data_IF_701070803556
#
_entry.id   IF_701070803556
#
_cell.length_a   1.000
_cell.length_b   1.000
_cell.length_c   1.000
_cell.angle_alpha   90.00
_cell.angle_beta   90.00
_cell.angle_gamma   90.00
#
_symmetry.space_group_name_H-M   'P 1'
#
loop_
_entity.id
_entity.type
_entity.pdbx_description
1 polymer ?
#
# COMPACT_ATOMS: atom_id res chain seq x y z
N UNK A 1 1.94 6.17 -1.82
CA UNK A 1 3.71 5.84 -2.57
C UNK A 1 3.52 5.55 -4.08
N UNK A 2 4.33 6.24 -4.64
CA UNK A 2 4.92 5.03 -6.16
C UNK A 2 6.11 4.54 -6.37
N UNK A 3 6.03 2.95 -6.77
CA UNK A 3 7.51 2.66 -6.68
C UNK A 3 7.86 2.14 -8.07
N UNK A 4 8.62 1.76 -8.73
CA UNK A 4 8.78 1.35 -10.14
C UNK A 4 9.73 0.44 -9.63
N UNK A 5 9.38 -0.78 -10.31
CA UNK A 5 10.48 -1.92 -10.05
C UNK A 5 10.96 -2.87 -11.26
N UNK A 6 11.88 -3.10 -10.58
CA UNK A 6 12.56 -3.89 -12.23
C UNK A 6 12.99 -5.28 -12.75
N UNK A 7 11.42 -5.68 -12.27
CA UNK A 7 10.93 -7.52 -12.18
C UNK A 7 9.45 -7.04 -11.75
N UNK A 8 9.00 -8.50 -12.80
CA UNK A 8 8.13 -8.46 -12.35
C UNK A 8 7.79 -9.48 -11.29
N UNK A 9 6.06 -9.18 -10.42
CA UNK A 9 6.23 -9.71 -9.36
C UNK A 9 5.01 -10.76 -9.47
N UNK A 10 5.52 -11.93 -9.21
CA UNK A 10 4.32 -13.01 -9.58
C UNK A 10 3.31 -13.37 -8.33
N UNK A 11 2.35 -13.71 -8.77
CA UNK A 11 1.19 -14.08 -8.13
C UNK A 11 0.56 -12.23 -7.61
N UNK A 12 0.51 -11.60 -7.78
CA UNK A 12 0.34 -10.16 -7.53
C UNK A 12 -0.62 -10.10 -8.75
N UNK A 13 -1.60 -9.31 -8.35
CA UNK A 13 -2.92 -8.83 -9.68
C UNK A 13 -2.60 -7.05 -9.20
N UNK A 14 -3.42 -7.24 -10.56
CA UNK A 14 -3.65 -5.26 -10.70
C UNK A 14 -4.17 -4.53 -9.69
N UNK A 15 -5.37 -5.11 -8.42
CA UNK A 15 -5.35 -4.87 -7.37
C UNK A 15 -5.88 -5.70 -6.45
N UNK A 16 -4.91 -5.60 -5.39
CA UNK A 16 -4.49 -6.47 -4.17
C UNK A 16 -4.71 -5.42 -2.91
N UNK A 17 -5.53 -6.03 -1.92
CA UNK A 17 -5.57 -5.60 -0.73
C UNK A 17 -5.08 -6.48 0.28
N UNK A 18 -3.72 -6.28 0.93
CA UNK A 18 -3.02 -7.10 2.58
C UNK A 18 -3.79 -6.77 3.25
N UNK A 19 -3.95 -8.26 3.84
CA UNK A 19 -4.80 -8.05 5.46
C UNK A 19 -4.04 -9.26 5.97
N UNK A 20 -2.43 -8.93 6.70
CA UNK A 20 -2.09 -9.48 7.11
C UNK A 20 -1.41 -9.20 8.65
N UNK A 21 -1.99 -8.15 8.86
CA UNK A 21 -2.00 -8.04 10.49
C UNK A 21 -3.28 -8.14 10.71
N UNK A 22 -4.04 -7.55 12.15
CA UNK A 22 -5.08 -7.27 12.66
C UNK A 22 -6.17 -6.07 12.23
N UNK A 23 -6.79 -6.34 11.82
CA UNK A 23 -7.73 -5.27 11.01
C UNK A 23 -8.31 -4.18 12.34
N UNK A 24 -8.85 -5.14 13.49
CA UNK A 24 -9.55 -4.50 14.54
C UNK A 24 -8.46 -3.22 14.88
N UNK A 25 -7.78 -3.37 15.54
CA UNK A 25 -6.16 -2.53 15.75
C UNK A 25 -5.85 -1.88 14.73
N UNK A 26 -5.58 -2.15 13.70
CA UNK A 26 -5.68 -1.06 12.87
C UNK A 26 -6.40 0.37 12.23
N UNK A 27 -7.84 -0.45 12.74
CA UNK A 27 -8.66 0.79 12.23
C UNK A 27 -8.85 1.44 14.24
N UNK A 28 -8.70 0.72 14.77
CA UNK A 28 -8.30 1.24 16.18
C UNK A 28 -7.69 2.60 16.29
N UNK A 29 -6.77 2.11 15.78
CA UNK A 29 -5.36 3.25 15.61
C UNK A 29 -5.67 4.34 14.22
N UNK A 30 -5.95 4.22 13.69
CA UNK A 30 -6.59 5.42 12.47
C UNK A 30 -8.10 5.89 12.94
N UNK A 31 -9.05 5.66 13.94
CA UNK A 31 -10.62 6.42 13.89
C UNK A 31 -10.66 6.46 15.41
N UNK A 32 -9.62 6.11 16.48
CA UNK A 32 -10.05 6.04 17.85
C UNK A 32 -8.92 6.75 18.35
N UNK A 33 -7.45 5.77 18.28
CA UNK A 33 -6.28 6.54 19.16
C UNK A 33 -5.44 7.43 18.24
N UNK A 34 -5.84 7.80 16.78
CA UNK A 34 -5.31 8.37 15.50
C UNK A 34 -3.29 8.53 15.65
N UNK A 35 -2.90 7.44 16.00
CA UNK A 35 -1.76 6.79 15.77
C UNK A 35 -0.85 6.21 14.94
N UNK A 36 0.28 6.75 14.33
CA UNK A 36 0.69 5.18 13.42
C UNK A 36 0.53 3.78 13.70
N UNK A 37 0.09 3.09 12.58
CA UNK A 37 -0.18 1.45 12.93
C UNK A 37 1.20 0.88 12.74
N UNK A 38 1.52 -0.12 13.11
CA UNK A 38 2.68 -0.91 13.81
C UNK A 38 2.81 -2.05 12.64
N UNK A 39 1.98 -2.17 12.68
CA UNK A 39 1.87 -3.26 11.21
C UNK A 39 0.63 -2.81 10.16
N UNK A 40 0.93 -1.39 9.56
CA UNK A 40 -0.21 -1.43 8.45
C UNK A 40 -0.78 -2.14 7.55
N UNK A 41 -1.73 -2.19 7.36
CA UNK A 41 -2.84 -2.74 6.81
C UNK A 41 -2.94 -2.23 5.26
N UNK A 42 -2.48 -2.18 4.18
CA UNK A 42 -2.73 -1.56 3.22
C UNK A 42 -3.08 -1.92 1.67
N UNK A 43 -3.24 -1.09 0.75
CA UNK A 43 -3.68 -1.02 -0.49
C UNK A 43 -2.00 -1.30 -1.99
N UNK A 44 -2.55 -1.84 -2.71
CA UNK A 44 -1.42 -1.93 -3.79
C UNK A 44 -2.27 -1.86 -5.14
N UNK A 45 -2.00 -0.55 -6.19
CA UNK A 45 -2.35 -0.95 -7.03
C UNK A 45 -0.70 -0.98 -8.39
N UNK A 46 -1.03 -2.12 -8.87
CA UNK A 46 -0.14 -2.70 -10.07
C UNK A 46 -0.74 -2.81 -11.23
N UNK A 47 -0.85 -1.16 -11.79
CA UNK A 47 -1.38 -1.25 -13.26
C UNK A 47 -0.69 -1.72 -14.55
N UNK A 48 0.49 -1.94 -14.08
CA UNK A 48 1.74 -2.91 -15.10
C UNK A 48 0.82 -4.53 -15.64
N UNK A 49 -0.02 -4.94 -14.51
CA UNK A 49 -0.51 -6.12 -14.38
C UNK A 49 -1.56 -6.05 -15.62
N UNK A 50 -2.22 -5.72 -16.06
CA UNK A 50 -3.36 -5.69 -17.26
C UNK A 50 -2.67 -4.33 -18.59
N UNK A 51 -2.10 -3.38 -18.02
CA UNK A 51 -1.88 -2.19 -19.06
C UNK A 51 0.18 -2.40 -19.24
N UNK A 52 0.40 -2.86 -20.34
CA UNK A 52 1.85 -3.07 -20.38
C UNK A 52 2.06 -1.82 -21.02
N UNK A 53 2.19 -0.92 -21.46
CA UNK A 53 2.72 0.64 -21.82
C UNK A 53 3.00 1.49 -20.47
N UNK A 54 2.09 1.06 -19.51
CA UNK A 54 3.08 1.87 -17.81
C UNK A 54 3.87 1.38 -17.23
N UNK A 55 4.90 0.61 -17.69
CA UNK A 55 5.92 0.53 -17.18
C UNK A 55 7.16 -0.50 -18.26
N UNK A 56 8.37 -0.32 -17.84
CA UNK A 56 9.31 -0.99 -18.89
C UNK A 56 9.05 -2.46 -19.30
N UNK A 57 9.66 -3.42 -19.98
CA UNK A 57 9.32 -4.66 -20.39
C UNK A 57 9.87 -5.24 -19.53
N UNK A 58 9.11 -6.63 -18.33
CA UNK A 58 9.55 -7.22 -17.32
C UNK A 58 9.67 -6.42 -16.14
N UNK A 59 9.20 -5.08 -16.41
CA UNK A 59 9.22 -3.81 -14.81
C UNK A 59 7.66 -4.11 -14.30
N UNK A 60 7.88 -3.66 -13.26
CA UNK A 60 6.19 -3.11 -13.08
C UNK A 60 5.99 -1.59 -11.92
N UNK A 61 5.28 -1.08 -12.10
CA UNK A 61 4.53 -0.28 -10.91
C UNK A 61 3.83 0.00 -10.37
N UNK A 62 4.34 0.28 -8.97
CA UNK A 62 3.24 -0.11 -8.15
C UNK A 62 2.62 2.03 -7.47
N UNK A 63 1.11 1.81 -7.17
CA UNK A 63 0.77 2.42 -6.11
C UNK A 63 0.27 2.02 -4.87
N UNK A 64 1.19 2.62 -3.79
CA UNK A 64 0.55 1.97 -2.32
C UNK A 64 0.06 2.78 -1.34
N UNK A 65 -1.19 2.04 -1.07
CA UNK A 65 -2.03 3.53 -0.19
C UNK A 65 -1.90 2.62 1.33
N UNK A 66 -1.48 3.39 2.41
CA UNK A 66 -2.04 3.07 3.54
C UNK A 66 -2.74 4.11 4.14
N UNK A 67 -4.16 3.38 4.49
CA UNK A 67 -4.94 3.91 5.60
C UNK A 67 -4.48 4.38 6.56
N UNK A 68 -4.34 6.10 7.34
CA UNK A 68 -3.65 6.51 7.89
C UNK A 68 -5.32 7.84 8.78
N UNK A 69 -4.78 7.78 9.77
CA UNK A 69 -5.59 9.02 10.57
C UNK A 69 -5.38 10.27 10.14
N UNK A 70 -6.15 11.28 9.59
CA UNK A 70 -5.99 12.52 9.07
C UNK A 70 -5.35 13.66 10.57
N UNK A 71 -5.95 12.72 11.57
CA UNK A 71 -5.60 13.77 12.82
C UNK A 71 -4.09 13.67 13.42
N UNK A 72 -3.11 12.35 12.59
CA UNK A 72 -2.04 12.18 13.45
C UNK A 72 -1.51 13.15 13.70
N UNK A 73 -0.24 12.80 14.79
CA UNK A 73 0.48 13.84 15.02
C UNK A 73 1.79 12.80 14.24
N UNK A 74 2.36 14.08 13.44
CA UNK A 74 3.61 13.85 12.44
C UNK A 74 4.57 14.63 13.27
N UNK A 75 5.39 13.73 14.75
CA UNK A 75 6.28 14.62 15.18
C UNK A 75 7.97 14.22 14.49
N UNK A 76 8.47 13.66 13.21
CA UNK A 76 9.31 13.25 12.90
C UNK A 76 9.87 14.42 11.54
N UNK A 77 10.54 15.01 11.30
CA UNK A 77 10.82 15.73 9.72
C UNK A 77 12.76 16.19 10.31
#
# INVERSE_FOLDING_TARGET
FYLGINKKINKLKHHTLFFDADFDSHIDKVYKTHEWPNNPLFYLSATSKTDTSVAPENCENLVILVPLSTEIEDNES
#
